data_IF_732148871168
#
_entry.id   IF_732148871168
#
_cell.length_a   1.000
_cell.length_b   1.000
_cell.length_c   1.000
_cell.angle_alpha   90.00
_cell.angle_beta   90.00
_cell.angle_gamma   90.00
#
_symmetry.space_group_name_H-M   'P 1'
#
loop_
_entity.id
_entity.type
_entity.pdbx_description
1 polymer ?
#
# COMPACT_ATOMS: atom_id res chain seq x y z
N UNK A 1 -22.51 -44.13 7.77
CA UNK A 1 -22.09 -43.43 6.60
C UNK A 1 -22.23 -42.03 6.24
N UNK A 2 -21.57 -40.80 7.32
CA UNK A 2 -21.76 -39.43 7.21
C UNK A 2 -20.65 -38.96 6.18
N UNK A 3 -21.20 -38.67 5.13
CA UNK A 3 -20.19 -37.76 3.98
C UNK A 3 -20.05 -36.91 4.44
N UNK A 4 -18.78 -36.71 4.33
CA UNK A 4 -17.79 -35.29 4.04
C UNK A 4 -18.05 -34.68 2.94
N UNK A 5 -18.63 -33.07 2.98
CA UNK A 5 -18.84 -32.33 1.92
C UNK A 5 -17.90 -31.95 1.63
N UNK A 6 -16.82 -32.46 0.96
CA UNK A 6 -15.92 -31.82 0.14
C UNK A 6 -16.35 -31.59 -1.11
N UNK A 7 -16.78 -30.10 -1.22
CA UNK A 7 -16.53 -29.86 -2.69
C UNK A 7 -16.91 -27.95 -2.66
N UNK A 8 -15.48 -27.54 -2.07
CA UNK A 8 -14.87 -26.47 -1.50
C UNK A 8 -15.14 -25.19 -2.44
N UNK A 9 -16.52 -24.80 -3.24
CA UNK A 9 -16.78 -23.91 -4.19
C UNK A 9 -17.38 -22.80 -3.35
N UNK A 10 -16.76 -22.09 -2.16
CA UNK A 10 -18.07 -20.89 -1.60
C UNK A 10 -17.79 -19.57 -2.24
N UNK A 11 -19.22 -19.49 -3.31
CA UNK A 11 -19.39 -18.73 -3.97
C UNK A 11 -19.65 -18.03 -3.21
N UNK A 12 -18.62 -16.24 -3.43
CA UNK A 12 -18.74 -15.04 -2.14
C UNK A 12 -20.04 -14.46 -2.16
N UNK A 13 -20.91 -13.94 -2.29
CA UNK A 13 -21.93 -12.76 -2.36
C UNK A 13 -21.05 -11.67 -1.96
N UNK A 14 -21.87 -10.13 -2.73
CA UNK A 14 -21.01 -8.95 -3.00
C UNK A 14 -21.35 -8.41 -1.31
N UNK A 15 -22.17 -9.07 -0.61
CA UNK A 15 -22.62 -8.37 0.53
C UNK A 15 -20.98 -9.15 1.41
N UNK A 16 -20.83 -10.11 1.21
CA UNK A 16 -19.77 -11.81 1.85
C UNK A 16 -18.61 -10.88 1.66
N UNK A 17 -18.36 -10.10 0.42
CA UNK A 17 -17.37 -9.78 -0.38
C UNK A 17 -16.76 -8.22 0.44
N UNK A 18 -17.90 -7.28 0.94
CA UNK A 18 -18.21 -6.19 1.64
C UNK A 18 -17.63 -6.04 2.96
N UNK A 19 -18.56 -7.16 3.61
CA UNK A 19 -18.29 -7.20 4.95
C UNK A 19 -16.63 -7.95 5.33
N UNK A 20 -16.23 -8.75 4.38
CA UNK A 20 -14.53 -8.95 4.94
C UNK A 20 -13.75 -8.02 4.50
N UNK A 21 -13.78 -6.94 3.54
CA UNK A 21 -12.70 -6.10 3.13
C UNK A 21 -12.96 -5.10 4.32
N UNK A 22 -14.20 -4.58 4.77
CA UNK A 22 -14.30 -3.80 6.08
C UNK A 22 -13.98 -4.25 7.52
N UNK A 23 -13.84 -5.80 7.40
CA UNK A 23 -12.67 -6.03 8.19
C UNK A 23 -11.79 -5.89 8.17
N UNK A 24 -11.05 -6.17 7.16
CA UNK A 24 -9.72 -5.63 6.52
C UNK A 24 -9.03 -4.57 7.32
N UNK A 25 -10.62 -3.47 6.62
CA UNK A 25 -9.72 -1.98 7.18
C UNK A 25 -9.55 -1.71 8.35
N UNK A 26 -10.76 -2.85 9.34
CA UNK A 26 -10.58 -2.68 10.87
C UNK A 26 -9.49 -2.98 11.68
N UNK A 27 -8.87 -4.23 10.66
CA UNK A 27 -7.63 -4.71 11.56
C UNK A 27 -6.84 -3.86 11.13
N UNK A 28 -6.63 -3.26 9.53
CA UNK A 28 -5.77 -2.40 9.47
C UNK A 28 -5.58 -1.06 10.18
N UNK A 29 -6.53 -0.68 10.90
CA UNK A 29 -6.25 0.41 11.68
C UNK A 29 -5.83 0.06 13.25
N UNK A 30 -6.46 -1.14 13.37
CA UNK A 30 -5.73 -1.62 14.81
C UNK A 30 -4.22 -2.29 14.36
N UNK A 31 -3.88 -1.86 13.35
CA UNK A 31 -2.26 -2.40 13.58
C UNK A 31 -1.92 -3.70 13.18
N UNK A 32 -2.91 -4.93 12.96
CA UNK A 32 -2.89 -6.09 12.71
C UNK A 32 -2.55 -6.58 11.08
N UNK A 33 -2.64 -5.65 10.15
CA UNK A 33 -1.92 -5.78 8.86
C UNK A 33 -0.21 -5.18 8.60
N UNK A 34 0.97 -5.83 8.63
CA UNK A 34 1.93 -5.21 8.25
C UNK A 34 2.21 -5.53 6.75
N UNK A 35 2.53 -4.94 6.04
CA UNK A 35 2.50 -5.69 4.35
C UNK A 35 2.07 -6.69 3.67
N UNK A 36 0.78 -5.64 4.36
CA UNK A 36 -0.79 -6.59 3.46
C UNK A 36 -1.08 -7.77 4.11
N UNK A 37 0.07 -8.34 4.88
CA UNK A 37 0.45 -9.72 5.51
C UNK A 37 -0.93 -9.35 7.12
N UNK A 38 -1.95 -10.08 7.55
CA UNK A 38 -2.61 -10.09 8.51
C UNK A 38 -1.99 -11.08 9.57
N UNK A 39 -1.55 -10.58 10.86
CA UNK A 39 -1.07 -11.36 12.37
C UNK A 39 -2.15 -12.10 12.38
N UNK A 40 -1.47 -13.18 13.39
CA UNK A 40 -2.56 -14.49 13.56
C UNK A 40 -3.88 -13.88 14.45
N UNK A 41 -3.46 -13.12 15.09
CA UNK A 41 -4.92 -12.62 16.10
C UNK A 41 -5.99 -11.62 15.20
N UNK A 42 -5.10 -11.13 13.93
CA UNK A 42 -5.97 -10.53 13.04
C UNK A 42 -7.32 -11.50 12.20
N UNK A 43 -6.64 -12.97 11.55
CA UNK A 43 -7.05 -13.36 11.10
C UNK A 43 -8.11 -14.26 11.92
N UNK A 44 -8.11 -14.68 13.01
CA UNK A 44 -8.45 -15.41 14.21
C UNK A 44 -10.07 -14.02 14.32
N UNK A 45 -10.07 -13.03 14.42
CA UNK A 45 -10.62 -11.91 14.98
C UNK A 45 -11.90 -11.84 13.33
N UNK A 46 -11.05 -11.75 12.08
CA UNK A 46 -11.97 -11.80 10.90
C UNK A 46 -12.74 -12.84 10.74
N UNK A 47 -12.22 -14.11 11.01
CA UNK A 47 -12.87 -15.53 11.06
C UNK A 47 -14.34 -15.68 12.03
N UNK A 48 -13.88 -15.42 12.86
CA UNK A 48 -15.24 -15.30 14.54
C UNK A 48 -16.26 -13.99 13.52
N UNK A 49 -15.56 -12.43 13.52
CA UNK A 49 -16.37 -11.97 13.14
C UNK A 49 -17.44 -12.35 11.65
N UNK A 50 -16.50 -13.09 10.98
CA UNK A 50 -17.34 -13.34 9.65
C UNK A 50 -18.35 -14.66 9.89
N UNK A 51 -18.03 -15.59 10.70
CA UNK A 51 -18.62 -16.29 11.04
C UNK A 51 -20.32 -16.13 12.06
N UNK A 52 -20.14 -15.31 13.18
CA UNK A 52 -21.25 -14.55 13.77
C UNK A 52 -22.19 -13.95 12.66
N UNK A 53 -21.32 -13.00 11.59
CA UNK A 53 -22.51 -12.43 10.56
C UNK A 53 -23.27 -12.89 9.65
N UNK A 54 -22.53 -14.30 9.39
CA UNK A 54 -22.98 -15.50 8.26
C UNK A 54 -23.44 -16.63 8.85
N UNK A 55 -23.21 -16.69 9.57
CA UNK A 55 -23.34 -18.40 10.31
C UNK A 55 -22.25 -19.74 9.52
N UNK A 56 -21.08 -19.05 8.83
CA UNK A 56 -20.36 -20.13 7.85
C UNK A 56 -18.97 -19.99 8.58
N UNK A 57 -18.19 -21.59 8.52
CA UNK A 57 -16.83 -21.09 9.51
C UNK A 57 -16.31 -21.69 7.72
N UNK A 58 -15.47 -20.54 7.72
CA UNK A 58 -14.58 -20.87 6.24
C UNK A 58 -13.21 -20.82 6.92
N UNK A 59 -12.00 -21.79 6.44
CA UNK A 59 -10.67 -21.79 6.72
C UNK A 59 -9.90 -20.03 6.14
N UNK A 60 -8.80 -19.84 6.90
CA UNK A 60 -8.24 -18.46 6.58
C UNK A 60 -7.44 -18.42 5.02
N UNK A 61 -7.25 -20.22 4.26
CA UNK A 61 -6.96 -20.05 3.18
C UNK A 61 -8.08 -19.33 1.67
N UNK A 62 -9.44 -19.42 2.12
CA UNK A 62 -10.36 -18.92 1.61
C UNK A 62 -9.98 -17.56 1.12
N UNK A 63 -10.18 -16.76 2.42
CA UNK A 63 -9.79 -15.40 2.74
C UNK A 63 -8.86 -14.78 1.37
N UNK A 64 -7.52 -15.46 1.99
CA UNK A 64 -6.70 -14.97 1.16
C UNK A 64 -6.83 -15.27 -0.24
N UNK A 65 -7.87 -16.04 -1.13
CA UNK A 65 -8.01 -16.58 -2.26
C UNK A 65 -8.96 -15.25 -2.95
N UNK A 66 -9.76 -15.07 -1.53
CA UNK A 66 -10.95 -14.04 -1.96
C UNK A 66 -10.14 -12.25 -2.14
N UNK A 67 -9.41 -12.07 -1.06
CA UNK A 67 -8.56 -11.26 -1.32
C UNK A 67 -7.32 -10.79 -2.20
N UNK A 68 -7.15 -11.38 -3.13
CA UNK A 68 -6.16 -11.94 -4.12
C UNK A 68 -6.93 -11.36 -5.45
N UNK A 69 -8.25 -12.20 -5.35
CA UNK A 69 -9.27 -12.00 -6.42
C UNK A 69 -9.82 -10.68 -6.31
N UNK A 70 -10.06 -10.01 -5.20
CA UNK A 70 -10.40 -8.61 -5.43
C UNK A 70 -9.74 -7.31 -5.84
N UNK A 71 -8.03 -7.59 -5.56
CA UNK A 71 -7.24 -7.19 -6.18
C UNK A 71 -6.77 -7.35 -7.19
N UNK A 72 -6.98 -8.45 -8.47
CA UNK A 72 -6.77 -8.77 -9.34
C UNK A 72 -8.09 -8.11 -10.26
N UNK A 73 -9.39 -7.81 -9.29
CA UNK A 73 -10.22 -6.77 -10.16
C UNK A 73 -9.88 -5.59 -9.98
N UNK A 74 -9.85 -4.95 -8.67
CA UNK A 74 -9.06 -3.79 -8.90
C UNK A 74 -7.70 -3.26 -9.89
N UNK A 75 -7.31 -4.31 -9.92
CA UNK A 75 -5.88 -3.92 -10.84
C UNK A 75 -6.48 -3.75 -12.12
N UNK A 76 -7.28 -4.54 -12.16
CA UNK A 76 -8.05 -4.72 -13.89
C UNK A 76 -8.84 -3.33 -14.01
N UNK A 77 -9.92 -2.81 -13.00
CA UNK A 77 -10.41 -1.58 -12.89
C UNK A 77 -9.42 -0.04 -13.58
N UNK A 78 -8.61 -0.38 -12.46
CA UNK A 78 -7.12 0.70 -12.43
C UNK A 78 -6.42 0.46 -13.88
N UNK A 79 -6.54 -0.48 -14.34
CA UNK A 79 -5.95 -0.51 -16.14
C UNK A 79 -6.68 -0.28 -16.83
N UNK A 80 -8.31 -0.43 -16.57
CA UNK A 80 -9.87 0.27 -17.30
C UNK A 80 -9.57 1.46 -17.94
N UNK A 81 -9.11 2.37 -16.17
CA UNK A 81 -9.87 3.46 -15.97
C UNK A 81 -8.07 4.30 -16.30
N UNK A 82 -7.16 3.85 -15.81
CA UNK A 82 -5.65 4.63 -15.95
C UNK A 82 -5.62 5.88 -17.33
N UNK A 83 -5.28 6.87 -16.82
CA UNK A 83 -5.01 8.17 -18.04
C UNK A 83 -6.12 7.78 -18.45
N UNK A 84 -7.38 8.45 -18.00
CA UNK A 84 -8.95 8.99 -18.53
C UNK A 84 -8.96 9.76 -17.70
N UNK A 85 -9.78 11.50 -18.64
CA UNK A 85 -9.99 12.43 -18.00
C UNK A 85 -11.75 12.22 -18.58
N UNK A 86 -12.64 12.61 -17.76
CA UNK A 86 -13.72 12.88 -18.19
C UNK A 86 -14.99 11.15 -18.14
N UNK A 87 -14.20 10.25 -17.25
CA UNK A 87 -15.13 9.45 -17.11
C UNK A 87 -16.64 9.40 -16.62
N UNK A 88 -17.78 9.35 -17.05
CA UNK A 88 -18.88 9.09 -16.69
C UNK A 88 -19.58 7.91 -15.59
N UNK A 89 -19.90 7.87 -14.93
CA UNK A 89 -20.21 6.83 -13.92
C UNK A 89 -22.21 6.70 -14.34
N UNK A 90 -22.88 5.53 -14.11
CA UNK A 90 -23.92 5.53 -14.19
C UNK A 90 -24.90 5.43 -12.60
N UNK A 91 -25.76 5.63 -11.83
CA UNK A 91 -26.19 5.46 -10.87
C UNK A 91 -26.16 4.30 -9.85
N UNK A 92 -25.21 3.15 -11.12
CA UNK A 92 -25.22 1.67 -10.22
C UNK A 92 -23.65 2.22 -10.08
N UNK A 93 -22.69 2.82 -10.50
CA UNK A 93 -21.70 2.85 -9.81
C UNK A 93 -20.75 1.98 -11.47
N UNK A 94 -21.65 1.85 -12.17
CA UNK A 94 -20.91 1.24 -13.98
C UNK A 94 -20.20 2.58 -14.58
N UNK A 95 -19.36 2.22 -15.45
CA UNK A 95 -18.24 3.10 -15.95
C UNK A 95 -20.08 3.85 -17.52
N UNK A 96 -20.15 4.86 -17.79
CA UNK A 96 -21.23 5.27 -18.62
C UNK A 96 -20.08 6.34 -19.73
N UNK A 97 -19.75 5.42 -20.86
CA UNK A 97 -19.04 5.77 -21.92
C UNK A 97 -19.90 5.49 -23.00
N UNK A 98 -19.04 6.46 -24.37
CA UNK A 98 -20.05 6.04 -25.58
C UNK A 98 -19.23 4.52 -25.85
N UNK A 99 -20.10 3.56 -27.49
CA UNK A 99 -19.76 2.32 -27.76
C UNK A 99 -18.32 2.98 -28.37
N UNK A 100 -17.78 4.11 -28.98
CA UNK A 100 -16.92 4.28 -29.86
C UNK A 100 -15.51 4.25 -28.49
N UNK A 101 -16.06 4.74 -27.60
CA UNK A 101 -14.70 4.62 -26.57
C UNK A 101 -14.42 3.16 -25.82
N UNK A 102 -15.88 2.37 -25.59
CA UNK A 102 -15.65 1.06 -25.26
C UNK A 102 -15.14 0.45 -26.32
N UNK A 103 -14.82 0.41 -27.94
CA UNK A 103 -14.35 -0.07 -28.55
C UNK A 103 -12.88 0.07 -28.94
N UNK A 104 -12.74 1.43 -28.76
CA UNK A 104 -11.36 1.92 -28.79
C UNK A 104 -10.56 1.00 -27.70
N UNK A 105 -10.83 1.26 -26.64
CA UNK A 105 -10.24 0.60 -25.44
C UNK A 105 -10.82 -0.82 -25.35
N UNK A 106 -11.36 -1.46 -25.69
CA UNK A 106 -11.60 -2.95 -26.11
C UNK A 106 -10.39 -3.17 -27.21
N UNK A 107 -9.78 -2.36 -28.27
CA UNK A 107 -8.53 -2.75 -29.17
C UNK A 107 -7.85 -2.51 -28.51
N UNK A 108 -7.36 -1.44 -27.78
CA UNK A 108 -6.13 -1.20 -26.31
C UNK A 108 -5.62 -2.88 -25.49
N UNK A 109 -7.15 -2.76 -24.98
CA UNK A 109 -7.15 -4.17 -23.94
C UNK A 109 -8.30 -5.16 -24.03
N UNK A 110 -8.61 -5.89 -24.64
CA UNK A 110 -9.58 -6.90 -24.93
C UNK A 110 -10.52 -7.13 -23.71
N UNK A 111 -9.74 -7.51 -23.11
CA UNK A 111 -10.60 -7.64 -21.45
C UNK A 111 -11.46 -6.86 -20.69
N UNK A 112 -11.17 -5.29 -21.53
CA UNK A 112 -12.29 -4.50 -20.76
C UNK A 112 -13.30 -4.57 -20.88
N UNK A 113 -13.82 -5.44 -22.24
CA UNK A 113 -15.31 -5.62 -22.14
C UNK A 113 -16.15 -6.57 -21.00
N UNK A 114 -15.67 -7.00 -19.81
CA UNK A 114 -16.24 -7.49 -19.23
C UNK A 114 -16.52 -6.80 -18.41
N UNK A 115 -15.98 -5.45 -17.96
CA UNK A 115 -16.14 -4.33 -17.61
C UNK A 115 -17.74 -3.39 -17.84
N UNK A 116 -18.04 -3.72 -19.29
CA UNK A 116 -19.11 -3.24 -19.93
C UNK A 116 -20.67 -3.12 -19.16
N UNK A 117 -20.71 -4.36 -19.37
CA UNK A 117 -21.98 -4.93 -18.90
C UNK A 117 -22.14 -4.95 -17.72
N UNK A 118 -21.62 -4.96 -16.37
CA UNK A 118 -21.02 -5.46 -14.95
C UNK A 118 -20.57 -4.56 -14.27
N UNK A 119 -21.51 -4.11 -13.09
CA UNK A 119 -20.80 -2.90 -12.49
C UNK A 119 -19.91 -3.54 -11.30
N UNK A 120 -18.69 -3.31 -11.49
CA UNK A 120 -17.89 -3.52 -10.11
C UNK A 120 -18.22 -3.60 -9.03
N UNK A 121 -18.51 -4.47 -8.20
CA UNK A 121 -19.19 -4.57 -6.72
C UNK A 121 -17.89 -3.82 -5.97
N UNK A 122 -17.89 -3.19 -4.81
CA UNK A 122 -17.51 -3.01 -3.46
C UNK A 122 -15.89 -2.32 -3.99
N UNK A 123 -15.73 -1.38 -5.28
CA UNK A 123 -14.85 -0.41 -5.61
C UNK A 123 -14.06 0.17 -4.91
N UNK A 124 -15.66 0.88 -3.80
CA UNK A 124 -14.98 1.93 -2.77
C UNK A 124 -14.34 1.39 -1.69
N UNK A 125 -14.38 0.05 -1.21
CA UNK A 125 -13.59 -0.36 -0.41
C UNK A 125 -12.67 -1.11 -0.97
N UNK A 126 -12.44 -1.49 -2.17
CA UNK A 126 -11.07 -1.75 -3.00
C UNK A 126 -10.54 -1.07 -2.93
N UNK A 127 -10.61 0.57 -3.30
CA UNK A 127 -9.78 1.91 -3.07
C UNK A 127 -9.45 2.09 -2.05
N UNK A 128 -10.13 1.76 -0.85
CA UNK A 128 -9.70 2.08 0.51
C UNK A 128 -8.56 0.84 0.96
N UNK A 129 -8.43 -0.57 0.07
CA UNK A 129 -7.92 -1.43 0.74
C UNK A 129 -6.35 -1.54 0.03
N UNK A 130 -6.48 -1.68 -1.16
CA UNK A 130 -5.42 -1.81 -2.53
C UNK A 130 -5.23 -0.18 -3.24
N UNK A 131 -6.00 0.90 -2.96
CA UNK A 131 -5.55 2.14 -3.31
C UNK A 131 -4.26 2.55 -2.58
N UNK A 132 -3.49 3.55 -3.38
CA UNK A 132 -2.05 3.95 -3.05
C UNK A 132 -2.42 4.97 -1.69
N UNK A 133 -2.31 4.24 -0.56
CA UNK A 133 -2.04 4.97 0.85
C UNK A 133 -0.78 4.48 0.81
N UNK A 134 0.50 5.35 0.26
CA UNK A 134 2.12 5.14 0.77
C UNK A 134 2.17 5.80 2.03
N UNK A 135 1.63 4.34 2.34
CA UNK A 135 2.00 4.78 3.78
C UNK A 135 3.43 3.35 4.46
N UNK A 136 4.88 3.78 3.86
CA UNK A 136 5.92 3.53 4.38
C UNK A 136 6.81 4.41 3.59
N UNK A 137 7.05 5.14 4.31
CA UNK A 137 9.03 5.96 3.98
C UNK A 137 9.41 4.36 4.56
N UNK A 138 10.67 3.90 3.49
CA UNK A 138 11.33 3.02 3.84
C UNK A 138 10.76 1.95 3.69
N UNK A 139 11.05 1.60 2.13
CA UNK A 139 11.80 0.12 1.80
C UNK A 139 11.60 0.21 0.55
N UNK A 140 12.58 0.51 -0.84
CA UNK A 140 12.71 0.75 -2.45
C UNK A 140 12.15 -0.27 -2.91
N UNK A 141 11.42 -0.02 -4.17
CA UNK A 141 11.24 -1.03 -4.65
C UNK A 141 12.36 -2.18 -5.69
N UNK A 142 12.74 -3.47 -5.24
CA UNK A 142 13.49 -3.63 -6.03
C UNK A 142 12.81 -4.91 -7.15
N UNK A 143 13.37 -4.25 -8.08
CA UNK A 143 12.88 -4.50 -9.56
C UNK A 143 13.56 -6.20 -9.92
N UNK A 144 13.28 -7.14 -8.95
CA UNK A 144 14.08 -8.31 -9.12
C UNK A 144 12.86 -9.41 -8.64
N UNK A 145 11.83 -9.60 -8.75
CA UNK A 145 11.50 -10.67 -8.65
C UNK A 145 10.04 -10.93 -9.96
N UNK A 146 10.29 -11.30 -11.11
CA UNK A 146 9.86 -11.67 -11.90
C UNK A 146 9.55 -13.03 -11.61
N UNK A 147 8.12 -13.77 -12.08
CA UNK A 147 7.63 -14.62 -11.86
C UNK A 147 8.58 -16.02 -11.39
N UNK A 148 8.71 -16.50 -10.05
CA UNK A 148 8.69 -17.60 -10.02
C UNK A 148 8.12 -17.56 -8.26
N UNK A 149 8.17 -19.10 -7.13
CA UNK A 149 8.36 -18.76 -5.55
C UNK A 149 7.31 -18.23 -5.57
N UNK A 150 6.16 -18.41 -5.45
CA UNK A 150 5.20 -19.05 -4.32
C UNK A 150 4.44 -20.55 -4.46
N UNK A 151 4.96 -21.22 -5.35
CA UNK A 151 4.95 -22.83 -5.05
C UNK A 151 5.44 -23.23 -4.03
N UNK A 152 4.66 -24.63 -2.75
CA UNK A 152 5.84 -25.08 -1.51
C UNK A 152 6.47 -24.23 -0.72
N UNK A 153 5.30 -23.66 0.52
CA UNK A 153 5.56 -24.15 1.75
C UNK A 153 3.98 -24.24 2.41
N UNK A 154 2.88 -24.91 2.17
CA UNK A 154 1.95 -25.48 3.39
C UNK A 154 1.78 -27.32 2.80
N UNK A 155 2.44 -27.75 3.24
CA UNK A 155 2.60 -29.23 3.44
C UNK A 155 3.60 -29.24 5.40
N UNK A 156 2.66 -29.02 6.37
CA UNK A 156 2.73 -30.24 8.06
C UNK A 156 1.55 -31.22 7.42
N UNK A 157 1.79 -32.18 6.98
CA UNK A 157 2.25 -32.94 8.10
C UNK A 157 0.83 -33.57 9.45
N UNK A 158 -0.22 -34.10 8.99
CA UNK A 158 -0.34 -34.99 10.02
C UNK A 158 -0.51 -36.14 9.87
N UNK A 159 -0.26 -36.86 11.19
CA UNK A 159 -0.33 -38.41 11.29
C UNK A 159 -1.08 -39.53 11.34
N UNK A 160 -1.06 -40.61 10.48
CA UNK A 160 -1.36 -41.89 10.58
C UNK A 160 -0.96 -43.36 10.47
N UNK A 161 -0.78 -43.80 11.65
CA UNK A 161 0.11 -44.92 11.55
C UNK A 161 -0.77 -46.11 10.48
N UNK A 162 0.07 -46.86 9.59
CA UNK A 162 -0.02 -48.72 9.56
C UNK A 162 1.15 -49.30 9.37
N UNK A 163 1.46 -50.36 9.95
CA UNK A 163 2.57 -50.98 9.87
C UNK A 163 3.11 -52.13 8.87
N UNK A 164 4.38 -51.65 8.87
CA UNK A 164 4.92 -53.97 8.82
C UNK A 164 4.66 -54.22 7.25
N UNK A 165 5.93 -53.85 6.68
CA UNK A 165 6.73 -55.23 6.43
C UNK A 165 8.00 -55.21 5.51
N UNK A 166 9.19 -55.96 5.93
CA UNK A 166 10.30 -56.04 5.62
C UNK A 166 10.31 -56.69 4.17
N UNK A 167 10.93 -56.58 3.10
CA UNK A 167 11.86 -58.07 2.64
C UNK A 167 13.27 -57.12 1.95
N UNK A 168 14.22 -57.62 2.01
CA UNK A 168 15.98 -57.37 1.78
C UNK A 168 16.34 -56.73 -0.01
N UNK A 169 17.01 -56.13 -0.27
CA UNK A 169 18.27 -56.02 -1.29
C UNK A 169 18.57 -57.45 -1.81
N UNK A 170 19.53 -57.52 -2.72
CA UNK A 170 20.27 -56.79 -3.81
C UNK A 170 20.87 -56.34 -4.53
N UNK A 171 21.76 -55.12 -5.40
CA UNK A 171 22.82 -55.04 -6.06
C UNK A 171 23.07 -55.30 -7.58
N UNK A 172 23.37 -54.67 -8.78
CA UNK A 172 24.55 -54.34 -8.78
C UNK A 172 25.16 -53.60 -9.19
N UNK A 173 26.25 -52.32 -8.47
CA UNK A 173 26.84 -52.31 -8.47
C UNK A 173 27.74 -50.84 -9.74
N UNK A 174 28.57 -49.85 -9.64
CA UNK A 174 29.76 -49.89 -8.89
C UNK A 174 29.72 -48.06 -8.78
N UNK A 175 29.84 -47.23 -7.47
CA UNK A 175 31.16 -46.51 -6.90
C UNK A 175 31.71 -45.38 -8.16
N UNK A 176 31.60 -44.29 -7.83
CA UNK A 176 32.13 -43.26 -6.82
C UNK A 176 32.29 -41.71 -6.60
N UNK A 177 31.74 -41.12 -6.24
CA UNK A 177 32.61 -40.12 -5.22
C UNK A 177 33.71 -39.72 -5.38
N UNK A 178 34.29 -38.83 -5.28
CA UNK A 178 34.09 -37.30 -4.47
C UNK A 178 35.42 -36.45 -4.95
N UNK A 179 35.01 -35.28 -5.37
CA UNK A 179 35.19 -34.25 -4.26
C UNK A 179 36.59 -33.80 -3.82
N UNK A 180 37.04 -32.35 -4.30
CA UNK A 180 37.52 -31.08 -3.40
C UNK A 180 38.22 -30.13 -3.57
N UNK A 181 38.38 -29.31 -3.72
CA UNK A 181 38.28 -27.52 -3.47
C UNK A 181 39.65 -27.90 -3.79
N UNK A 182 40.25 -26.30 -4.35
CA UNK A 182 41.89 -25.64 -3.87
C UNK A 182 41.35 -24.15 -4.54
N UNK A 183 41.29 -22.99 -3.91
CA UNK A 183 41.70 -22.10 -4.52
C UNK A 183 43.24 -21.67 -3.77
N UNK A 184 44.06 -20.58 -4.01
CA UNK A 184 43.80 -19.24 -4.58
C UNK A 184 45.83 -18.99 -4.98
N UNK A 185 45.98 -17.67 -6.41
CA UNK A 185 46.87 -16.96 -5.83
C UNK A 185 48.23 -16.77 -6.46
N UNK A 186 47.86 -15.48 -7.48
CA UNK A 186 49.16 -14.68 -7.41
C UNK A 186 50.85 -14.92 -8.00
N UNK A 187 50.26 -13.85 -9.74
CA UNK A 187 51.48 -13.42 -9.79
C UNK A 187 52.74 -13.00 -10.30
N UNK A 188 53.39 -12.59 -11.07
CA UNK A 188 55.16 -11.95 -11.45
C UNK A 188 55.43 -12.97 -12.71
N UNK A 189 55.49 -12.34 -14.05
CA UNK A 189 56.40 -11.47 -14.63
C UNK A 189 57.46 -12.59 -15.55
N UNK A 190 57.93 -12.59 -16.30
CA UNK A 190 58.31 -11.56 -17.66
C UNK A 190 59.30 -12.34 -18.84
N UNK A 191 59.08 -10.95 -19.41
CA UNK A 191 60.03 -11.15 -20.53
C UNK A 191 60.09 -12.23 -22.10
N UNK A 192 59.77 -12.23 -23.03
CA UNK A 192 60.71 -11.40 -24.07
C UNK A 192 60.25 -11.34 -25.41
N UNK A 193 59.97 -10.11 -26.47
CA UNK A 193 60.45 -9.89 -28.14
C UNK A 193 59.80 -10.75 -28.84
N UNK A 194 59.55 -10.80 -29.80
CA UNK A 194 59.90 -9.04 -30.82
C UNK A 194 58.95 -8.97 -32.18
N UNK A 195 58.57 -8.04 -32.83
CA UNK A 195 58.50 -8.05 -34.19
C UNK A 195 57.03 -7.50 -34.85
N UNK A 196 56.44 -5.91 -35.03
CA UNK A 196 56.56 -5.37 -35.90
C UNK A 196 54.85 -5.43 -36.31
N UNK A 197 54.66 -4.34 -37.44
CA UNK A 197 53.87 -3.34 -38.08
C UNK A 197 52.53 -4.04 -38.32
N UNK A 198 51.52 -2.38 -38.24
CA UNK A 198 50.33 -2.58 -39.39
C UNK A 198 48.97 -1.40 -38.44
N UNK A 199 48.92 -0.82 -38.78
CA UNK A 199 48.17 0.15 -37.93
C UNK A 199 46.66 -0.27 -38.22
N UNK A 200 45.75 0.13 -37.03
CA UNK A 200 44.07 -0.25 -36.79
C UNK A 200 43.32 0.76 -36.12
N UNK A 201 42.15 1.60 -36.65
CA UNK A 201 41.42 2.71 -36.36
C UNK A 201 40.85 2.07 -35.27
N UNK A 202 41.07 1.81 -33.96
CA UNK A 202 40.12 1.37 -32.86
C UNK A 202 40.20 2.43 -31.90
N UNK A 203 40.92 2.87 -31.54
CA UNK A 203 41.07 3.84 -30.13
C UNK A 203 39.82 5.04 -30.65
N UNK A 204 39.05 5.50 -31.25
CA UNK A 204 38.19 6.24 -31.66
C UNK A 204 37.05 5.46 -31.19
N UNK A 205 36.35 4.53 -31.76
CA UNK A 205 35.64 3.62 -31.62
C UNK A 205 35.06 3.70 -30.10
N UNK A 206 36.44 3.12 -29.19
CA UNK A 206 35.97 3.10 -27.67
C UNK A 206 35.57 4.37 -27.04
N UNK A 207 36.60 5.47 -27.32
CA UNK A 207 36.32 6.94 -26.43
C UNK A 207 34.78 7.25 -26.91
N UNK A 208 34.45 6.78 -28.26
CA UNK A 208 33.21 7.58 -28.54
C UNK A 208 32.08 6.56 -27.62
N UNK A 209 32.23 5.08 -27.85
CA UNK A 209 31.27 4.67 -27.07
C UNK A 209 31.35 4.87 -25.22
N UNK A 210 32.14 5.12 -24.72
CA UNK A 210 32.61 5.44 -23.42
C UNK A 210 32.30 6.80 -22.67
N UNK A 211 31.89 7.73 -23.66
CA UNK A 211 31.85 9.51 -24.09
C UNK A 211 30.10 8.95 -23.56
N UNK A 212 29.26 8.03 -24.58
CA UNK A 212 28.35 8.04 -25.06
C UNK A 212 27.36 7.28 -23.78
N UNK A 213 28.36 6.42 -22.98
CA UNK A 213 27.44 5.87 -21.44
C UNK A 213 27.71 7.27 -20.98
N UNK A 214 28.70 7.42 -20.53
CA UNK A 214 28.59 8.73 -19.73
C UNK A 214 27.51 9.65 -19.29
N UNK A 215 27.42 9.99 -20.61
CA UNK A 215 26.03 11.50 -21.42
C UNK A 215 25.09 10.35 -20.99
N UNK A 216 24.53 9.69 -21.44
CA UNK A 216 23.94 8.64 -21.39
C UNK A 216 23.32 8.29 -19.62
N UNK A 217 24.49 7.80 -19.12
CA UNK A 217 24.45 7.94 -17.21
C UNK A 217 23.85 9.39 -16.59
N UNK A 218 24.32 10.41 -17.07
CA UNK A 218 23.97 11.97 -16.89
C UNK A 218 22.83 12.22 -17.48
N UNK A 219 22.35 11.89 -18.20
CA UNK A 219 21.00 12.04 -18.71
C UNK A 219 19.90 11.79 -18.05
N UNK A 220 20.26 10.11 -17.10
CA UNK A 220 19.25 9.30 -16.18
C UNK A 220 19.76 10.02 -15.19
N UNK A 221 20.91 10.56 -14.31
CA UNK A 221 21.00 11.12 -13.11
C UNK A 221 19.94 12.30 -13.65
N UNK A 222 20.33 13.29 -14.43
CA UNK A 222 19.33 14.36 -14.30
C UNK A 222 17.79 14.68 -14.26
N UNK A 223 17.29 13.38 -14.92
CA UNK A 223 16.07 13.00 -15.18
C UNK A 223 15.26 12.25 -13.54
N UNK A 224 16.45 11.40 -13.07
CA UNK A 224 16.05 11.08 -11.64
C UNK A 224 16.12 12.37 -10.31
N UNK A 225 16.40 13.39 -10.57
CA UNK A 225 16.86 14.96 -9.78
C UNK A 225 15.13 15.52 -10.08
N UNK A 226 14.89 15.95 -11.20
CA UNK A 226 13.75 16.74 -11.66
C UNK A 226 12.66 15.69 -11.01
N UNK A 227 12.71 14.55 -11.03
CA UNK A 227 11.50 13.89 -11.20
C UNK A 227 11.73 13.91 -9.17
N UNK A 228 12.61 14.01 -8.45
CA UNK A 228 12.46 14.19 -7.15
C UNK A 228 12.30 15.29 -6.61
N UNK A 229 12.93 16.63 -7.05
CA UNK A 229 12.40 17.96 -7.18
C UNK A 229 10.96 18.26 -7.43
N UNK A 230 10.35 17.37 -8.23
CA UNK A 230 8.51 17.71 -8.38
C UNK A 230 8.35 16.59 -7.68
N UNK A 231 8.60 15.75 -6.95
CA UNK A 231 8.00 15.05 -6.42
C UNK A 231 8.17 15.98 -4.55
N UNK A 232 8.92 16.34 -4.36
CA UNK A 232 9.25 17.54 -3.13
C UNK A 232 8.41 18.71 -3.10
N UNK A 233 8.05 19.08 -4.34
CA UNK A 233 7.49 20.15 -4.59
C UNK A 233 5.67 20.22 -4.56
N UNK A 234 5.14 18.67 -5.28
CA UNK A 234 3.65 18.40 -4.99
C UNK A 234 4.10 17.57 -3.60
N UNK A 235 4.43 17.52 -2.58
CA UNK A 235 4.42 16.87 -1.12
C UNK A 235 4.78 18.28 -0.09
N UNK A 236 5.25 18.97 -0.52
CA UNK A 236 5.75 20.79 0.54
C UNK A 236 3.69 20.95 -0.30
N UNK A 237 3.11 20.70 -1.55
CA UNK A 237 2.27 21.74 -1.69
C UNK A 237 0.92 20.98 -0.91
N UNK A 238 1.26 19.83 -0.98
CA UNK A 238 0.10 18.61 -0.08
C UNK A 238 -0.13 19.32 1.51
N UNK A 239 1.47 19.17 1.91
CA UNK A 239 1.31 19.06 3.52
C UNK A 239 0.42 20.76 3.91
N UNK A 240 1.23 21.87 2.87
CA UNK A 240 0.60 22.57 2.99
C UNK A 240 -0.99 23.44 2.87
N UNK A 241 -1.35 22.26 2.41
CA UNK A 241 -2.61 21.98 2.31
C UNK A 241 -3.62 21.17 3.08
N UNK A 242 -2.81 20.75 3.74
CA UNK A 242 -3.07 19.78 5.02
C UNK A 242 -3.50 20.52 6.07
N UNK A 243 -2.47 21.62 6.44
CA UNK A 243 -2.19 22.38 7.29
C UNK A 243 -2.99 23.58 7.36
N UNK A 244 -3.75 24.04 6.13
CA UNK A 244 -4.30 24.89 5.56
C UNK A 244 -6.16 24.08 5.76
N UNK A 245 -6.12 22.58 5.73
CA UNK A 245 -7.62 22.08 5.28
C UNK A 245 -8.22 22.77 6.73
N UNK A 246 -9.27 22.44 7.14
CA UNK A 246 -10.50 23.48 8.05
C UNK A 246 -10.49 22.43 8.93
N UNK A 247 -10.48 20.99 8.80
CA UNK A 247 -10.42 19.97 9.65
C UNK A 247 -8.96 19.60 10.97
N UNK A 248 -8.04 20.32 9.77
CA UNK A 248 -6.85 20.34 10.88
C UNK A 248 -6.26 21.12 10.99
N UNK A 249 -6.23 22.68 10.62
CA UNK A 249 -6.06 23.83 10.48
C UNK A 249 -6.78 24.24 12.45
N UNK A 250 -7.84 23.68 12.48
CA UNK A 250 -8.38 24.32 13.72
C UNK A 250 -8.94 23.10 14.65
N UNK A 251 -8.35 22.17 14.38
CA UNK A 251 -8.45 21.06 15.42
C UNK A 251 -8.40 21.12 16.68
N UNK A 252 -8.77 20.23 17.44
CA UNK A 252 -9.00 20.54 18.85
C UNK A 252 -8.06 20.30 19.72
N UNK A 253 -7.04 19.77 19.08
CA UNK A 253 -5.57 19.89 20.00
C UNK A 253 -4.86 21.32 19.96
N UNK A 254 -4.55 22.00 18.73
CA UNK A 254 -4.39 23.58 18.00
C UNK A 254 -5.05 24.06 18.47
N UNK A 255 -6.22 24.10 19.09
CA UNK A 255 -7.29 25.21 19.86
C UNK A 255 -7.11 24.87 21.51
N UNK A 256 -6.87 23.82 21.86
CA UNK A 256 -6.24 23.47 23.61
C UNK A 256 -4.81 23.99 23.63
N UNK A 257 -4.27 24.16 22.73
CA UNK A 257 -2.66 24.70 22.85
C UNK A 257 -2.10 26.18 22.81
N UNK A 258 -3.58 26.86 22.21
CA UNK A 258 -3.09 28.26 22.13
C UNK A 258 -3.80 28.65 23.21
N UNK A 259 -5.36 27.93 23.69
CA UNK A 259 -6.13 28.01 25.03
C UNK A 259 -5.44 28.17 26.18
N UNK A 260 -4.06 27.01 26.15
CA UNK A 260 -2.74 26.93 27.16
C UNK A 260 -1.82 27.97 27.14
N UNK A 261 -1.63 28.44 26.31
CA UNK A 261 -0.55 29.72 25.46
C UNK A 261 -1.53 31.36 26.22
N UNK A 262 -2.93 31.08 26.34
CA UNK A 262 -2.80 32.91 26.92
C UNK A 262 -2.65 32.76 28.52
N UNK A 263 -1.53 33.82 28.70
CA UNK A 263 -1.83 34.34 29.92
C UNK A 263 -2.45 34.98 30.90
N UNK A 264 -3.56 35.44 30.06
CA UNK A 264 -4.94 36.00 30.99
C UNK A 264 -5.47 35.11 31.04
N UNK A 265 -5.54 33.87 30.50
CA UNK A 265 -6.85 32.77 30.86
C UNK A 265 -6.13 31.91 31.74
N UNK A 266 -6.31 31.93 33.16
CA UNK A 266 -6.28 31.21 34.14
C UNK A 266 -6.80 29.89 33.86
N UNK A 267 -5.80 28.96 34.08
CA UNK A 267 -5.72 27.37 34.03
C UNK A 267 -7.04 27.40 35.04
N UNK A 268 -7.82 26.45 34.75
CA UNK A 268 -9.42 25.86 35.67
C UNK A 268 -10.22 26.90 35.95
N UNK A 269 -9.98 28.28 35.73
CA UNK A 269 -10.57 29.19 35.80
C UNK A 269 -12.53 28.98 35.70
N UNK A 270 -13.28 29.81 35.76
CA UNK A 270 -14.75 30.00 35.01
C UNK A 270 -14.75 29.88 33.37
N UNK A 271 -13.72 30.97 32.96
CA UNK A 271 -13.43 31.12 31.83
C UNK A 271 -12.97 30.16 30.74
N UNK A 272 -11.81 29.54 31.60
CA UNK A 272 -11.34 28.48 31.21
C UNK A 272 -12.19 27.29 30.72
N UNK A 273 -12.82 26.55 31.90
CA UNK A 273 -14.02 25.72 31.78
C UNK A 273 -14.68 25.84 30.24
N UNK A 274 -15.21 27.18 30.95
CA UNK A 274 -16.55 27.29 29.90
C UNK A 274 -15.97 27.33 28.31
N UNK A 275 -14.23 27.83 28.26
CA UNK A 275 -13.76 28.21 27.17
C UNK A 275 -13.29 26.96 26.54
N UNK A 276 -13.10 26.03 27.59
CA UNK A 276 -13.21 24.34 26.44
C UNK A 276 -13.93 23.40 26.20
N UNK A 277 -15.36 23.91 27.10
CA UNK A 277 -16.85 23.58 26.19
C UNK A 277 -16.93 24.02 25.02
N UNK A 278 -17.03 25.50 25.04
CA UNK A 278 -17.18 26.08 23.62
C UNK A 278 -16.01 25.49 22.53
N UNK A 279 -15.27 25.49 22.37
CA UNK A 279 -14.25 24.90 21.71
C UNK A 279 -14.26 23.53 21.33
N UNK A 280 -15.22 22.91 21.77
CA UNK A 280 -15.03 21.32 21.81
C UNK A 280 -16.36 21.28 21.43
N UNK A 281 -17.10 22.14 21.04
CA UNK A 281 -19.14 22.18 20.47
C UNK A 281 -18.87 22.61 19.06
N UNK A 282 -18.32 22.85 18.42
CA UNK A 282 -18.26 23.13 17.11
C UNK A 282 -16.60 23.57 16.79
N UNK A 283 -16.06 22.85 15.53
CA UNK A 283 -15.25 23.70 14.64
C UNK A 283 -15.12 24.83 13.93
N UNK A 284 -16.00 25.73 13.96
CA UNK A 284 -16.71 26.93 13.10
C UNK A 284 -16.38 27.67 14.59
N UNK A 285 -16.31 27.42 15.87
CA UNK A 285 -15.85 28.16 17.09
C UNK A 285 -14.24 28.08 17.25
N UNK A 286 -13.94 26.82 17.19
CA UNK A 286 -12.27 26.69 17.25
C UNK A 286 -12.05 27.55 15.91
N UNK A 287 -12.13 27.49 14.66
CA UNK A 287 -12.01 28.34 13.37
C UNK A 287 -12.13 29.91 13.64
N UNK A 288 -13.17 30.49 14.82
CA UNK A 288 -13.34 31.74 14.63
C UNK A 288 -12.25 32.41 16.30
N UNK A 289 -12.18 31.06 16.90
CA UNK A 289 -10.99 31.25 18.04
C UNK A 289 -9.57 31.42 17.13
N UNK A 290 -9.06 30.67 16.41
CA UNK A 290 -7.98 30.49 15.83
C UNK A 290 -7.74 31.58 14.88
N UNK A 291 -8.24 32.19 14.19
CA UNK A 291 -8.88 33.32 13.30
C UNK A 291 -7.82 34.81 13.89
N UNK A 292 -8.19 34.90 15.10
CA UNK A 292 -7.49 35.87 16.21
C UNK A 292 -6.04 35.78 16.35
N UNK A 293 -5.04 36.70 15.67
CA UNK A 293 -3.82 36.46 15.74
C UNK A 293 -3.02 36.84 17.06
N UNK A 294 -4.09 38.10 17.61
CA UNK A 294 -3.36 38.58 19.11
C UNK A 294 -4.29 37.46 20.02
N UNK A 295 -3.29 37.55 21.58
CA UNK A 295 -3.90 36.42 22.37
C UNK A 295 -5.04 37.82 23.04
N UNK A 296 -5.20 39.43 23.25
CA UNK A 296 -6.03 39.87 23.87
C UNK A 296 -7.67 39.81 23.13
N UNK A 297 -7.26 39.82 21.42
CA UNK A 297 -8.92 39.03 20.77
C UNK A 297 -9.37 38.05 21.29
N UNK A 298 -8.38 36.85 21.32
CA UNK A 298 -9.02 35.78 21.65
C UNK A 298 -9.51 35.27 23.13
N UNK A 299 -8.85 36.22 23.76
CA UNK A 299 -9.45 36.53 25.25
C UNK A 299 -10.95 36.95 25.12
N UNK A 300 -10.86 38.23 24.27
CA UNK A 300 -12.43 38.93 24.50
C UNK A 300 -13.48 38.44 23.58
N UNK A 301 -12.91 37.24 22.72
CA UNK A 301 -13.87 36.49 22.00
C UNK A 301 -14.27 35.50 22.90
N UNK A 302 -13.53 34.75 23.51
CA UNK A 302 -13.84 33.81 24.70
C UNK A 302 -15.00 34.34 26.02
N UNK A 303 -14.45 35.72 26.40
CA UNK A 303 -15.41 36.47 27.22
C UNK A 303 -16.75 36.27 26.50
N UNK A 304 -16.96 36.57 25.04
CA UNK A 304 -18.47 37.46 24.77
C UNK A 304 -18.82 36.21 24.59
N UNK A 305 -17.87 35.35 23.83
CA UNK A 305 -19.17 33.52 23.63
C UNK A 305 -19.53 32.67 24.58
N UNK A 306 -18.62 32.45 25.71
CA UNK A 306 -18.80 32.29 27.12
C UNK A 306 -19.84 32.84 28.21
N UNK A 307 -19.66 34.07 28.24
CA UNK A 307 -20.52 34.99 29.22
C UNK A 307 -19.30 34.78 30.46
N UNK A 308 -17.98 34.64 30.32
CA UNK A 308 -17.56 34.27 31.66
C UNK A 308 -16.42 35.64 31.52
N UNK A 309 -15.74 35.91 32.52
CA UNK A 309 -14.58 37.09 32.76
C UNK A 309 -13.30 36.48 33.01
N UNK A 310 -12.21 36.96 32.61
CA UNK A 310 -10.84 36.62 33.01
C UNK A 310 -11.10 36.86 34.11
N UNK A 311 -11.79 37.87 34.48
CA UNK A 311 -11.50 38.80 36.05
C UNK A 311 -12.56 38.20 37.48
N UNK A 312 -13.22 37.12 36.95
CA UNK A 312 -13.98 36.46 38.22
C UNK A 312 -13.09 34.95 38.48
#
# INVERSE_FOLDING_TARGET
>A
MTSIPGSDNLIWSDEQTRFFLQLRLDESLKGNIRKQMVNEAGRQVIMDKFYEAFGIKIPWRKFGIKYNTCKKQYDSFKKLTRNRTGLGFTSTGSINMSEDWWNERCKEWPGARKFKDKPVANMDLMEKVFGTVYISGGEGWSAQLGEDVLDTKYTDHDDEDDAESRRDVPTQEAVGNESRRGDPTQETDVASESRNVGPSSSRSKVNKKRSRAVQAGQAVADVIRESVESRDKILSHKNHLIENHPEFSCSQLRAMEVLHSLSAVRMWSPLYKASINHLKEDAANRQTFLFYGDDENRVLYLEFATGESRDH
#
